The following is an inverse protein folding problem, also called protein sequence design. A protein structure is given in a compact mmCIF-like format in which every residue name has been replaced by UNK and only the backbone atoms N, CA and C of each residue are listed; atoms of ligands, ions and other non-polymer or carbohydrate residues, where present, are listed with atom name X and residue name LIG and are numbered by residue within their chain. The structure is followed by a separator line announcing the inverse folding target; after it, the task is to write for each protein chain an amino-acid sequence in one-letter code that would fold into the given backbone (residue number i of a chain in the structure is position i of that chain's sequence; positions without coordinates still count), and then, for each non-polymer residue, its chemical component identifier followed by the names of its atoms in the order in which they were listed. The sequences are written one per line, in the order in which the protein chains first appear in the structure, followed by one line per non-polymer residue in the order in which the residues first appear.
data_IF_716931342602
#
_entry.id   IF_716931342602
#
_cell.length_a   1.000
_cell.length_b   1.000
_cell.length_c   1.000
_cell.angle_alpha   90.00
_cell.angle_beta   90.00
_cell.angle_gamma   90.00
#
_symmetry.space_group_name_H-M   'P 1'
#
loop_
_entity.id
_entity.type
_entity.pdbx_description
1 polymer ?
#
# COMPACT_ATOMS: atom_id res chain seq x y z
N UNK A 1 -2.38 -9.48 22.75
CA UNK A 1 -2.58 -9.54 21.20
C UNK A 1 -2.96 -7.97 21.08
N UNK A 2 -1.94 -7.10 20.61
CA UNK A 2 -2.58 -5.83 20.62
C UNK A 2 -1.92 -4.96 19.25
N UNK A 3 -3.26 -4.76 18.26
CA UNK A 3 -2.69 -4.47 16.59
C UNK A 3 -3.28 -5.09 15.65
N UNK A 4 -3.56 -3.80 14.57
CA UNK A 4 -3.98 -4.49 13.53
C UNK A 4 -3.59 -5.78 13.00
N UNK A 5 -4.08 -6.73 12.30
CA UNK A 5 -3.86 -7.88 10.92
C UNK A 5 -3.60 -7.21 9.94
N UNK A 6 -2.32 -7.36 9.12
CA UNK A 6 -2.16 -7.29 7.47
C UNK A 6 -3.67 -7.33 6.95
N UNK A 7 -4.12 -6.94 5.82
CA UNK A 7 -5.52 -7.01 5.23
C UNK A 7 -6.46 -6.82 6.16
N UNK A 8 -6.68 -6.43 7.42
CA UNK A 8 -7.88 -6.19 8.42
C UNK A 8 -7.92 -4.69 7.72
N UNK A 9 -9.69 -4.72 7.73
CA UNK A 9 -10.22 -3.43 7.34
C UNK A 9 -10.85 -2.96 9.06
N UNK A 10 -9.78 -1.52 9.03
CA UNK A 10 -10.43 -0.24 10.05
C UNK A 10 -10.64 0.66 10.05
N UNK A 11 -11.70 1.07 10.78
CA UNK A 11 -11.80 2.43 10.78
C UNK A 11 -10.83 3.76 11.77
N UNK A 12 -10.63 4.85 11.10
CA UNK A 12 -9.93 6.06 11.45
C UNK A 12 -10.06 7.05 11.55
N UNK A 13 -9.50 7.96 12.49
CA UNK A 13 -9.88 9.55 11.95
C UNK A 13 -8.86 10.29 11.45
N UNK A 14 -8.62 10.87 10.29
CA UNK A 14 -7.23 11.36 10.23
C UNK A 14 -7.04 12.56 11.15
N UNK A 15 -5.86 12.51 11.94
CA UNK A 15 -5.74 13.87 12.75
C UNK A 15 -4.30 14.29 12.39
N UNK A 16 -3.97 14.43 11.03
CA UNK A 16 -2.64 15.36 10.95
C UNK A 16 -2.45 15.03 9.38
N UNK A 17 -1.94 16.35 8.72
CA UNK A 17 -1.79 16.55 7.20
C UNK A 17 -0.08 17.14 7.55
N UNK A 18 1.32 17.07 7.51
CA UNK A 18 2.35 17.60 8.25
C UNK A 18 2.47 18.24 6.88
N UNK A 19 2.54 17.78 5.54
CA UNK A 19 3.02 18.30 4.49
C UNK A 19 2.14 17.68 3.31
N UNK A 20 1.41 18.68 3.25
CA UNK A 20 -0.16 18.28 1.68
C UNK A 20 1.09 18.23 0.33
N UNK A 21 0.74 16.88 -0.10
CA UNK A 21 1.38 16.63 -1.48
C UNK A 21 3.10 16.16 -1.22
N UNK A 22 3.85 15.98 0.06
CA UNK A 22 4.82 15.90 0.16
C UNK A 22 5.19 14.37 0.72
N UNK A 23 4.36 14.37 1.74
CA UNK A 23 4.83 12.56 2.76
C UNK A 23 3.20 12.27 2.54
N UNK A 24 2.49 12.71 3.29
CA UNK A 24 1.14 11.55 3.70
C UNK A 24 0.25 12.39 4.60
N UNK A 25 -0.62 11.46 5.40
CA UNK A 25 -1.30 11.48 6.69
C UNK A 25 -1.49 10.48 8.08
N UNK A 26 -1.60 11.58 8.97
CA UNK A 26 -1.71 10.01 9.65
C UNK A 26 -3.17 10.29 10.25
N UNK A 27 -3.51 9.13 10.53
CA UNK A 27 -5.01 8.42 11.11
C UNK A 27 -4.48 8.20 12.45
N UNK A 28 -5.83 8.24 13.42
CA UNK A 28 -5.82 8.00 15.05
C UNK A 28 -6.79 7.14 14.35
N UNK A 29 -6.39 5.63 14.60
CA UNK A 29 -6.87 4.66 15.16
C UNK A 29 -8.03 4.22 16.05
N UNK A 30 -9.05 3.64 15.66
CA UNK A 30 -9.86 2.97 16.97
C UNK A 30 -9.38 1.88 17.76
N UNK A 31 -8.50 2.23 18.47
CA UNK A 31 -7.51 1.21 18.71
C UNK A 31 -6.02 1.63 19.00
N UNK A 32 -5.23 1.05 19.77
CA UNK A 32 -4.00 2.11 19.97
C UNK A 32 -3.34 1.63 18.68
N UNK A 33 -2.88 2.81 18.23
CA UNK A 33 -1.81 2.67 17.15
C UNK A 33 -2.30 4.09 16.34
N UNK A 34 -1.19 4.53 16.06
CA UNK A 34 -0.79 5.62 14.94
C UNK A 34 -0.98 5.12 13.31
N UNK A 35 -2.15 5.32 12.28
CA UNK A 35 -2.14 5.05 11.18
C UNK A 35 -1.10 6.21 10.61
N UNK A 36 -0.64 5.50 9.32
CA UNK A 36 -0.54 6.34 8.33
C UNK A 36 -0.87 6.21 6.89
N UNK A 37 -0.72 7.13 6.07
CA UNK A 37 -0.95 7.03 4.43
C UNK A 37 -0.20 7.54 3.72
N UNK A 38 0.61 6.50 2.49
CA UNK A 38 1.47 7.44 2.09
C UNK A 38 0.96 8.11 0.84
N UNK A 39 1.60 9.55 0.96
CA UNK A 39 1.34 10.82 -0.63
C UNK A 39 1.24 9.92 -1.76
N UNK A 40 1.82 8.93 -2.29
CA UNK A 40 2.01 8.06 -3.22
C UNK A 40 0.47 7.61 -3.45
N UNK A 41 -0.43 7.30 -2.44
CA UNK A 41 -1.75 6.53 -2.47
C UNK A 41 -2.89 7.41 -2.46
N UNK A 42 -2.69 8.83 -2.24
CA UNK A 42 -3.06 9.72 -2.33
C UNK A 42 -4.03 10.42 -3.49
N UNK A 43 -4.34 11.15 -3.72
CA UNK A 43 -5.18 12.10 -5.13
C UNK A 43 -3.94 12.69 -5.22
N UNK A 44 -3.21 12.95 -6.41
CA UNK A 44 -2.68 14.30 -6.45
C UNK A 44 -2.89 15.63 -6.52
N UNK A 45 -4.15 16.04 -6.43
CA UNK A 45 -4.22 17.18 -5.59
C UNK A 45 -4.40 17.25 -4.27
N UNK A 46 -3.74 17.80 -3.69
CA UNK A 46 -3.49 17.69 -1.85
C UNK A 46 -5.51 18.43 -1.57
N UNK A 47 -5.95 18.89 -2.36
CA UNK A 47 -7.29 19.54 -1.73
C UNK A 47 -8.30 18.51 -1.85
N UNK A 48 -7.66 17.40 -2.58
CA UNK A 48 -9.00 16.12 -2.52
C UNK A 48 -8.28 14.86 -1.40
N UNK A 49 -7.58 15.15 -0.50
CA UNK A 49 -7.20 14.42 0.62
C UNK A 49 -8.36 14.48 1.52
N UNK A 50 -8.74 13.41 2.57
CA UNK A 50 -9.52 13.54 3.84
C UNK A 50 -8.94 14.80 4.74
N UNK A 51 -10.03 15.41 4.82
CA UNK A 51 -9.45 16.76 5.84
C UNK A 51 -8.94 15.95 7.03
N UNK A 52 -8.65 16.73 8.24
CA UNK A 52 -8.30 16.64 9.26
C UNK A 52 -9.83 16.30 10.44
N UNK A 53 -9.93 15.28 10.78
CA UNK A 53 -10.91 15.00 11.56
C UNK A 53 -11.90 14.01 10.90
N UNK A 54 -11.57 14.09 9.06
CA UNK A 54 -12.13 12.99 8.88
C UNK A 54 -11.87 11.79 9.13
N UNK A 55 -13.32 10.85 9.63
CA UNK A 55 -13.54 9.52 9.72
C UNK A 55 -13.63 8.83 8.38
N UNK A 56 -13.24 6.90 8.36
CA UNK A 56 -12.99 6.37 7.06
C UNK A 56 -12.47 5.35 7.51
N UNK A 57 -12.73 4.41 6.45
CA UNK A 57 -12.17 3.18 6.49
C UNK A 57 -10.80 3.07 6.16
N UNK A 58 -9.54 1.92 6.39
CA UNK A 58 -8.64 1.78 5.96
C UNK A 58 -8.77 0.11 5.47
N UNK A 59 -7.60 -0.49 4.74
CA UNK A 59 -7.47 -1.63 4.76
C UNK A 59 -5.64 -1.59 5.20
N UNK A 60 -5.05 -2.58 5.88
CA UNK A 60 -3.78 -2.88 6.71
C UNK A 60 -2.95 -3.08 5.55
N UNK A 61 -1.72 -2.29 5.34
CA UNK A 61 -1.17 -2.75 4.51
C UNK A 61 0.44 -3.37 5.14
N UNK A 62 1.10 -2.99 5.97
CA UNK A 62 1.70 -3.00 6.64
C UNK A 62 2.31 -2.70 8.24
N UNK A 63 2.47 -3.29 9.23
CA UNK A 63 3.10 -3.23 10.47
C UNK A 63 4.89 -2.85 10.22
N UNK A 64 5.41 -1.46 10.85
CA UNK A 64 6.01 -0.59 11.20
C UNK A 64 6.38 -0.90 12.86
N UNK A 65 7.35 -0.26 13.45
CA UNK A 65 8.09 -0.50 14.67
C UNK A 65 7.42 0.89 15.14
N UNK A 66 5.87 1.49 15.86
CA UNK A 66 5.61 2.64 15.65
C UNK A 66 4.65 3.27 14.92
N UNK A 67 4.44 2.90 13.75
CA UNK A 67 3.40 3.16 12.22
C UNK A 67 2.76 1.88 11.57
N UNK A 68 1.38 2.24 11.68
CA UNK A 68 0.73 0.70 10.65
C UNK A 68 0.70 1.70 9.27
N UNK A 69 0.68 0.80 8.20
CA UNK A 69 0.74 1.49 6.53
C UNK A 69 -0.78 0.98 6.50
N UNK A 70 -1.36 2.36 5.53
CA UNK A 70 -2.99 1.74 4.81
C UNK A 70 -3.48 2.46 4.13
N UNK A 71 -4.44 1.88 3.55
CA UNK A 71 -4.91 2.05 2.25
C UNK A 71 -6.46 2.60 1.92
N UNK A 72 -6.51 3.56 1.89
CA UNK A 72 -8.39 4.22 2.19
C UNK A 72 -8.93 3.25 1.17
N UNK A 73 -10.22 3.14 1.80
CA UNK A 73 -10.95 2.15 1.10
C UNK A 73 -12.19 2.80 0.52
N UNK A 74 -12.40 4.61 0.92
CA UNK A 74 -13.28 5.30 0.06
C UNK A 74 -12.39 5.63 -1.47
N UNK A 75 -13.35 5.32 -2.50
CA UNK A 75 -12.25 5.66 -3.76
C UNK A 75 -11.59 7.44 -4.17
N UNK A 76 -12.50 8.23 -3.36
CA UNK A 76 -12.22 9.52 -2.89
C UNK A 76 -10.97 9.85 -2.43
N UNK A 77 -10.49 9.18 -1.85
CA UNK A 77 -9.26 9.24 -1.42
C UNK A 77 -7.71 8.86 -1.58
N UNK A 78 -8.06 8.03 -2.92
CA UNK A 78 -7.03 7.11 -3.05
C UNK A 78 -6.85 7.47 -4.67
N UNK A 79 -5.14 7.56 -4.88
CA UNK A 79 -4.91 7.73 -6.72
C UNK A 79 -5.07 6.11 -7.27
N UNK A 80 -6.06 6.10 -8.18
CA UNK A 80 -6.48 4.98 -9.28
C UNK A 80 -8.03 4.35 -8.39
N UNK A 81 -7.86 3.04 -8.88
CA UNK A 81 -9.20 2.06 -8.47
C UNK A 81 -8.96 1.28 -7.27
N UNK A 82 -10.07 0.93 -6.67
CA UNK A 82 -10.28 -0.14 -5.42
C UNK A 82 -9.58 -1.06 -5.58
N UNK A 83 -9.31 -1.84 -6.20
CA UNK A 83 -9.28 -3.31 -6.76
C UNK A 83 -7.70 -2.74 -7.79
N UNK A 84 -6.94 -2.12 -7.34
CA UNK A 84 -5.92 -2.25 -8.49
C UNK A 84 -5.84 -2.54 -9.71
N UNK A 85 -7.34 -1.81 -10.29
CA UNK A 85 -7.95 -2.25 -11.36
C UNK A 85 -8.09 -3.41 -12.30
N UNK A 86 -8.44 -4.58 -11.10
CA UNK A 86 -8.63 -6.17 -12.50
C UNK A 86 -9.86 -6.39 -11.44
N UNK A 87 -10.38 -7.20 -12.55
CA UNK A 87 -11.62 -8.04 -11.69
C UNK A 87 -11.48 -9.02 -10.62
N UNK A 88 -12.59 -9.98 -10.15
CA UNK A 88 -12.33 -11.31 -9.53
C UNK A 88 -11.81 -12.51 -10.04
N UNK A 89 -11.82 -12.51 -11.68
CA UNK A 89 -11.63 -13.40 -12.10
C UNK A 89 -9.35 -13.26 -12.91
N UNK A 90 -9.42 -11.88 -12.61
CA UNK A 90 -7.79 -11.82 -12.81
C UNK A 90 -7.33 -12.03 -11.71
N UNK A 91 -7.75 -11.49 -10.52
CA UNK A 91 -7.29 -11.26 -9.38
C UNK A 91 -7.56 -12.79 -8.74
N UNK A 92 -8.45 -13.89 -8.79
CA UNK A 92 -8.45 -15.00 -8.87
C UNK A 92 -6.70 -15.73 -9.68
N UNK A 93 -6.89 -15.57 -10.76
CA UNK A 93 -5.83 -16.30 -11.46
C UNK A 93 -3.93 -15.67 -11.15
N UNK A 94 -4.30 -14.33 -10.64
CA UNK A 94 -3.25 -14.02 -10.47
C UNK A 94 -2.40 -14.53 -9.01
N UNK A 95 -3.26 -14.62 -7.71
CA UNK A 95 -3.71 -16.10 -6.84
C UNK A 95 -2.56 -16.88 -6.93
N UNK A 96 -3.80 -17.42 -8.24
CA UNK A 96 -3.12 -18.91 -8.47
C UNK A 96 -1.66 -18.86 -9.14
N UNK A 97 -1.30 -18.24 -9.61
CA UNK A 97 0.18 -17.98 -10.24
C UNK A 97 1.16 -17.66 -9.23
N UNK A 98 0.46 -16.95 -8.41
CA UNK A 98 1.89 -16.32 -7.09
C UNK A 98 1.26 -16.54 -6.21
N UNK A 99 1.09 -17.63 -5.83
CA UNK A 99 0.76 -17.93 -3.97
C UNK A 99 1.54 -16.84 -2.89
N UNK A 100 1.50 -16.95 -1.73
CA UNK A 100 2.28 -16.59 -0.95
C UNK A 100 3.31 -17.44 -1.09
N UNK A 101 4.34 -16.87 -0.59
CA UNK A 101 5.98 -17.44 -0.54
C UNK A 101 6.06 -17.62 -2.03
N UNK A 102 5.46 -17.61 -3.09
CA UNK A 102 6.26 -17.45 -4.54
C UNK A 102 7.12 -16.39 -4.16
N UNK A 103 8.48 -16.54 -5.68
CA UNK A 103 9.12 -15.73 -6.43
C UNK A 103 9.01 -15.33 -7.45
N UNK A 104 8.38 -14.18 -7.65
CA UNK A 104 8.58 -13.52 -8.48
C UNK A 104 8.94 -12.34 -9.51
N UNK A 105 9.45 -12.22 -10.97
CA UNK A 105 10.29 -11.40 -11.21
C UNK A 105 9.21 -9.76 -11.41
N UNK A 106 9.57 -9.24 -11.04
CA UNK A 106 8.99 -7.50 -11.25
C UNK A 106 9.65 -6.51 -11.59
N UNK A 107 9.58 -5.23 -12.71
CA UNK A 107 10.35 -4.02 -13.18
C UNK A 107 10.10 -3.48 -11.96
N UNK A 108 11.41 -2.66 -11.71
CA UNK A 108 10.76 -0.95 -11.28
C UNK A 108 10.41 0.04 -12.08
N UNK A 109 8.74 0.52 -11.85
CA UNK A 109 8.61 1.84 -12.86
C UNK A 109 8.70 2.88 -12.55
N UNK A 110 8.78 3.08 -10.96
CA UNK A 110 9.11 4.45 -10.75
C UNK A 110 9.75 4.82 -8.91
N UNK A 111 10.34 5.45 -8.98
CA UNK A 111 11.22 5.76 -7.71
C UNK A 111 10.55 6.89 -7.17
N UNK A 112 10.70 6.60 -5.67
CA UNK A 112 9.96 8.15 -5.11
C UNK A 112 11.12 8.05 -3.79
N UNK A 113 10.88 9.00 -3.27
CA UNK A 113 12.11 9.00 -1.80
C UNK A 113 11.39 7.95 -0.87
N UNK A 114 12.08 6.95 -0.77
CA UNK A 114 11.90 5.95 0.63
C UNK A 114 10.82 4.78 -0.09
N UNK A 115 10.45 5.01 -1.32
CA UNK A 115 9.44 3.97 -1.95
C UNK A 115 9.89 3.96 -3.34
N UNK A 116 8.75 2.81 -3.70
CA UNK A 116 9.30 2.15 -5.46
C UNK A 116 8.04 1.52 -5.97
N UNK A 117 7.81 1.35 -7.47
CA UNK A 117 6.63 0.74 -7.40
C UNK A 117 7.25 -0.49 -8.28
N UNK A 118 6.75 -1.76 -8.18
CA UNK A 118 6.98 -2.45 -9.44
C UNK A 118 5.81 -2.88 -10.09
N UNK A 119 6.30 -3.53 -11.20
CA UNK A 119 5.11 -3.88 -12.46
C UNK A 119 5.76 -5.30 -12.21
N UNK A 120 4.37 -6.51 -12.43
CA UNK A 120 4.59 -7.61 -12.65
C UNK A 120 3.42 -8.08 -13.61
N UNK A 121 3.80 -9.81 -14.33
CA UNK A 121 2.54 -9.47 -15.06
C UNK A 121 1.46 -10.20 -14.34
N UNK A 122 0.55 -9.17 -14.85
CA UNK A 122 -1.01 -9.55 -13.93
C UNK A 122 -0.93 -8.36 -13.28
N UNK A 123 -0.17 -7.33 -12.69
CA UNK A 123 -0.36 -6.67 -11.68
C UNK A 123 0.58 -5.33 -11.30
N UNK A 124 0.69 -4.85 -10.05
CA UNK A 124 1.95 -3.59 -9.53
C UNK A 124 1.68 -3.77 -8.23
N UNK A 125 3.10 -3.77 -7.49
CA UNK A 125 2.92 -3.03 -6.20
C UNK A 125 3.76 -1.76 -5.46
N UNK A 126 3.17 -1.48 -4.61
CA UNK A 126 4.10 -0.36 -4.14
C UNK A 126 5.01 -0.92 -2.95
N UNK A 127 6.44 -0.43 -2.81
CA UNK A 127 7.42 -1.23 -1.98
C UNK A 127 7.89 0.37 -0.98
N UNK A 128 8.17 -0.21 0.06
CA UNK A 128 8.97 1.11 0.45
C UNK A 128 9.99 0.19 1.10
N UNK A 129 11.17 1.18 1.09
CA UNK A 129 12.53 0.85 1.46
C UNK A 129 13.17 2.59 2.31
N UNK A 130 13.84 1.67 2.97
CA UNK A 130 14.95 2.15 3.75
C UNK A 130 16.45 2.57 3.24
N UNK A 131 16.89 1.96 2.07
CA UNK A 131 17.82 1.86 1.04
C UNK A 131 18.18 3.05 0.15
N UNK A 132 19.19 2.52 -0.57
CA UNK A 132 19.22 3.24 -2.08
C UNK A 132 18.37 2.54 -2.80
N UNK A 133 17.31 3.37 -3.53
CA UNK A 133 16.04 3.31 -4.38
C UNK A 133 17.25 2.39 -5.46
N UNK A 134 16.03 1.19 -5.58
CA UNK A 134 16.49 0.52 -7.00
C UNK A 134 16.35 1.25 -8.49
N UNK A 135 17.16 1.09 -9.29
CA UNK A 135 17.18 1.54 -10.65
C UNK A 135 15.95 1.71 -11.61
N UNK A 136 15.19 2.91 -11.62
CA UNK A 136 13.94 2.45 -12.84
C UNK A 136 14.16 1.64 -14.12
N UNK A 137 13.44 0.70 -14.58
CA UNK A 137 13.58 -0.19 -15.56
C UNK A 137 14.44 -1.47 -15.20
N UNK A 138 14.97 -1.68 -14.09
CA UNK A 138 15.66 -2.57 -13.58
C UNK A 138 14.36 -3.76 -12.94
N UNK A 139 14.84 -4.83 -13.33
CA UNK A 139 14.67 -6.46 -13.03
C UNK A 139 14.63 -6.53 -11.67
N UNK A 140 13.81 -7.11 -11.02
CA UNK A 140 14.40 -7.98 -9.51
C UNK A 140 13.63 -8.92 -8.93
N UNK A 141 13.86 -9.95 -8.44
CA UNK A 141 12.76 -10.93 -7.51
C UNK A 141 12.38 -10.33 -6.20
N UNK A 142 11.41 -10.81 -6.65
CA UNK A 142 10.45 -10.45 -5.28
C UNK A 142 9.61 -11.96 -4.83
N UNK A 143 9.34 -12.00 -3.24
CA UNK A 143 8.76 -12.70 -2.79
C UNK A 143 7.09 -12.17 -2.80
N UNK A 144 6.47 -13.05 -2.82
CA UNK A 144 4.62 -12.63 -1.94
C UNK A 144 4.67 -12.63 -0.76
N UNK A 145 4.35 -12.08 -0.13
CA UNK A 145 4.19 -12.24 1.27
C UNK A 145 2.61 -12.24 1.68
N UNK A 146 1.68 -11.84 0.90
CA UNK A 146 0.12 -11.77 1.38
C UNK A 146 -0.14 -11.31 -0.10
N UNK A 147 -1.55 -11.49 0.16
CA UNK A 147 -2.93 -10.74 -0.96
C UNK A 147 -3.52 -10.40 -0.06
N UNK A 148 -3.93 -9.20 -0.67
CA UNK A 148 -5.34 -8.50 0.22
C UNK A 148 -6.59 -8.08 -0.49
N UNK A 149 -7.33 -9.38 -0.52
CA UNK A 149 -8.81 -9.61 -1.51
C UNK A 149 -9.69 -8.47 -1.68
N UNK A 150 -9.37 -7.49 -0.21
CA UNK A 150 -10.26 -5.94 -0.01
C UNK A 150 -9.85 -5.16 -1.69
N UNK A 151 -8.77 -4.80 -2.20
CA UNK A 151 -8.40 -3.77 -2.54
C UNK A 151 -7.38 -4.89 -4.03
N UNK A 152 -7.13 -6.15 -3.71
CA UNK A 152 -7.07 -7.19 -4.92
C UNK A 152 -5.29 -6.54 -4.78
N UNK A 153 -4.71 -6.04 -3.97
CA UNK A 153 -3.11 -5.93 -4.20
C UNK A 153 -2.29 -7.39 -3.46
N UNK A 154 -1.13 -7.48 -4.24
CA UNK A 154 -0.30 -8.49 -3.59
C UNK A 154 1.25 -7.51 -3.19
N UNK A 155 1.30 -8.11 -1.63
CA UNK A 155 2.03 -7.22 -1.00
C UNK A 155 3.92 -7.81 -1.41
N UNK A 156 4.21 -7.36 -1.63
CA UNK A 156 5.91 -7.96 -2.23
C UNK A 156 6.81 -7.76 -1.36
N UNK A 157 8.00 -8.70 -1.49
CA UNK A 157 8.98 -7.98 -0.52
C UNK A 157 10.44 -8.65 -1.30
N UNK A 158 11.81 -7.83 -1.48
CA UNK A 158 12.65 -7.94 -1.79
C UNK A 158 13.30 -9.93 -1.78
N UNK A 159 13.26 -10.46 -2.51
CA UNK A 159 13.35 -11.36 -2.37
C UNK A 159 15.16 -12.22 -1.65
N UNK A 160 15.56 -12.60 -1.03
CA UNK A 160 17.07 -12.75 -0.68
C UNK A 160 17.80 -11.89 -0.18
N UNK A 161 16.90 -11.32 1.33
CA UNK A 161 17.89 -10.30 2.28
C UNK A 161 18.09 -11.58 3.26
#
# INVERSE_FOLDING_TARGET
MTGFEVGAVVTGTVSAIPRPGAIGLFVDLDGEGQGFVDVLILPRRPGSWPAVGTKTTFEVLARRSGQIRLWPLEAEFRSGPLDNGVSEDEWRARKARYPEGAVLTAEVSDVHVGSYLVRYEGGWSLLEGDGAPPEVGSSARYEVVRHLDTTRRTLLRPAGT
#
